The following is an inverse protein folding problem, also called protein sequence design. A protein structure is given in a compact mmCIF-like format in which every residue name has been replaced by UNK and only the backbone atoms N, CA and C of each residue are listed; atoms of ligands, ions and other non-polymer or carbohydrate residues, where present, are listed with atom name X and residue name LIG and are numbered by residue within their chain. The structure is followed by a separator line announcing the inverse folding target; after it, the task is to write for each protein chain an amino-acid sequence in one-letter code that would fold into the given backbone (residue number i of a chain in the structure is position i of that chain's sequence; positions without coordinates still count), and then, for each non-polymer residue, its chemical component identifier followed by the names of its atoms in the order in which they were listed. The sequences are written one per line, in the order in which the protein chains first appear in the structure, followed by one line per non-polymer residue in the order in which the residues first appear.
data_IF_439725927584
#
_entry.id   IF_439725927584
#
_cell.length_a   1.000
_cell.length_b   1.000
_cell.length_c   1.000
_cell.angle_alpha   90.00
_cell.angle_beta   90.00
_cell.angle_gamma   90.00
#
_symmetry.space_group_name_H-M   'P 1'
#
loop_
_entity.id
_entity.type
_entity.pdbx_description
1 polymer ?
#
# COMPACT_ATOMS: atom_id res chain seq x y z
N UNK A 1 -9.97 -4.41 -7.91
CA UNK A 1 -8.48 -4.19 -9.09
C UNK A 1 -8.15 -3.02 -8.16
N UNK A 2 -6.93 -2.46 -8.74
CA UNK A 2 -6.42 -1.29 -8.50
C UNK A 2 -6.68 -0.16 -8.50
N UNK A 3 -7.65 0.36 -9.36
CA UNK A 3 -8.68 0.95 -9.28
C UNK A 3 -9.44 1.85 -8.16
N UNK A 4 -9.58 0.53 -7.86
CA UNK A 4 -11.02 0.41 -6.78
C UNK A 4 -10.57 0.72 -5.49
N UNK A 5 -9.49 -0.22 -5.60
CA UNK A 5 -8.84 0.16 -4.17
C UNK A 5 -7.79 1.26 -3.83
N UNK A 6 -7.25 2.14 -4.95
CA UNK A 6 -6.85 3.62 -4.58
C UNK A 6 -8.25 4.37 -4.52
N UNK A 7 -9.29 4.68 -5.34
CA UNK A 7 -10.77 5.14 -5.05
C UNK A 7 -10.83 4.80 -3.40
N UNK A 8 -11.06 3.85 -3.19
CA UNK A 8 -11.61 3.57 -1.50
C UNK A 8 -10.49 3.84 -0.40
N UNK A 9 -9.05 3.76 -1.01
CA UNK A 9 -8.37 4.09 -0.13
C UNK A 9 -7.77 5.78 -0.35
N UNK A 10 -8.19 6.50 -0.91
CA UNK A 10 -8.35 7.88 -1.04
C UNK A 10 -9.35 8.57 0.28
N UNK A 11 -10.61 7.38 0.11
CA UNK A 11 -11.77 7.67 1.44
C UNK A 11 -12.24 9.41 0.87
N UNK A 12 -12.55 9.54 -0.36
CA UNK A 12 -13.36 11.15 -0.46
C UNK A 12 -12.45 12.35 -1.10
N UNK A 13 -10.95 11.56 -0.73
CA UNK A 13 -9.87 12.99 -0.63
C UNK A 13 -9.35 13.04 -2.15
N UNK A 14 -9.92 14.35 -2.99
CA UNK A 14 -9.44 14.10 -4.20
C UNK A 14 -8.14 14.68 -4.13
N UNK A 15 -7.31 14.32 -4.94
CA UNK A 15 -6.06 14.77 -5.46
C UNK A 15 -5.02 14.85 -4.00
N UNK A 16 -5.69 14.27 -2.93
CA UNK A 16 -4.55 14.10 -1.93
C UNK A 16 -2.92 13.55 -1.68
N UNK A 17 -2.12 13.47 -1.04
CA UNK A 17 -0.70 12.33 -1.04
C UNK A 17 -1.28 11.57 -0.23
N UNK A 18 -1.61 11.63 0.85
CA UNK A 18 -1.96 10.16 1.81
C UNK A 18 -3.54 10.13 1.57
N UNK A 19 -4.21 8.86 2.22
CA UNK A 19 -5.29 8.38 2.75
C UNK A 19 -6.29 9.44 3.89
N UNK A 20 -5.19 10.01 4.33
CA UNK A 20 -5.76 11.26 5.33
C UNK A 20 -5.49 12.30 4.75
N UNK A 21 -4.59 13.17 4.02
CA UNK A 21 -4.45 14.43 3.50
C UNK A 21 -3.31 14.47 3.07
N UNK A 22 -3.08 15.89 3.04
CA UNK A 22 -1.75 16.49 2.38
C UNK A 22 -0.64 16.54 4.35
N UNK A 23 -0.95 16.40 5.23
CA UNK A 23 -0.25 16.16 6.76
C UNK A 23 0.91 15.37 6.96
N UNK A 24 2.12 15.74 6.88
CA UNK A 24 3.20 15.00 6.78
C UNK A 24 3.30 14.24 8.16
N UNK A 25 3.31 12.49 7.39
CA UNK A 25 3.56 11.67 8.20
C UNK A 25 4.42 11.70 9.54
N UNK A 26 5.75 12.40 9.53
CA UNK A 26 6.56 12.43 10.62
C UNK A 26 5.52 13.28 11.81
N UNK A 27 4.59 14.22 11.08
CA UNK A 27 4.30 15.40 12.38
C UNK A 27 2.77 14.44 13.31
N UNK A 28 3.07 14.79 14.25
CA UNK A 28 2.43 14.23 15.53
C UNK A 28 1.60 13.05 15.73
N UNK A 29 0.62 12.61 15.70
CA UNK A 29 0.10 11.11 16.03
C UNK A 29 0.68 10.53 14.80
N UNK A 30 0.92 8.93 14.65
CA UNK A 30 1.52 8.03 13.75
C UNK A 30 -0.52 7.69 13.19
N UNK A 31 -0.34 7.93 11.51
CA UNK A 31 -1.70 7.75 10.96
C UNK A 31 -1.47 6.45 10.37
N UNK A 32 -0.33 5.29 10.25
CA UNK A 32 -0.33 4.20 9.70
C UNK A 32 1.12 4.10 10.58
N UNK A 33 0.66 2.04 10.13
CA UNK A 33 2.10 1.60 10.42
C UNK A 33 3.05 1.82 9.26
N UNK A 34 4.19 2.09 9.11
CA UNK A 34 4.87 2.05 8.68
C UNK A 34 6.78 2.62 9.24
N UNK A 35 7.49 2.58 8.47
CA UNK A 35 9.10 2.72 9.30
C UNK A 35 8.99 3.67 9.23
N UNK A 36 9.54 4.52 10.63
CA UNK A 36 9.97 6.21 11.51
C UNK A 36 11.27 5.89 11.96
N UNK A 37 12.21 6.24 10.59
CA UNK A 37 13.33 6.61 10.53
C UNK A 37 14.29 6.24 9.66
N UNK A 38 15.77 5.67 9.89
CA UNK A 38 16.54 5.52 9.11
C UNK A 38 16.52 4.17 8.00
N UNK A 39 15.56 4.16 7.23
CA UNK A 39 15.32 2.71 6.69
C UNK A 39 16.99 1.94 5.66
N UNK A 40 17.46 0.85 6.23
CA UNK A 40 16.48 -0.24 7.00
C UNK A 40 17.47 -0.19 8.94
N UNK A 41 18.62 0.80 9.04
CA UNK A 41 19.56 1.04 10.14
C UNK A 41 18.27 1.15 11.83
N UNK A 42 17.55 1.97 11.15
CA UNK A 42 16.99 2.53 12.62
C UNK A 42 15.62 2.59 12.93
N UNK A 43 14.30 1.80 13.67
CA UNK A 43 12.99 1.95 13.56
C UNK A 43 13.29 2.93 14.51
N UNK A 44 12.43 4.46 14.54
CA UNK A 44 12.26 4.63 16.30
C UNK A 44 10.74 4.77 16.75
N UNK A 45 10.03 3.56 15.73
CA UNK A 45 8.84 2.88 16.54
C UNK A 45 7.74 3.71 16.89
N UNK A 46 7.94 4.94 16.65
CA UNK A 46 7.00 5.97 17.18
C UNK A 46 5.01 5.58 16.98
N UNK A 47 4.65 4.36 16.21
CA UNK A 47 3.75 3.78 16.20
C UNK A 47 3.02 2.94 16.91
N UNK A 48 4.54 2.17 17.79
CA UNK A 48 4.63 1.17 18.38
C UNK A 48 4.83 0.08 18.11
N UNK A 49 4.83 -0.08 17.05
CA UNK A 49 4.99 -1.67 15.94
C UNK A 49 6.11 -1.92 15.42
N UNK A 50 7.07 -2.33 15.32
CA UNK A 50 8.30 -2.80 15.07
C UNK A 50 7.89 -4.19 13.01
N UNK A 51 6.61 -4.78 13.45
CA UNK A 51 6.08 -5.44 12.58
C UNK A 51 4.37 -5.06 11.82
N UNK A 52 3.88 -5.47 11.60
CA UNK A 52 2.66 -5.44 11.25
C UNK A 52 1.71 -5.56 12.31
N UNK A 53 0.45 -4.48 12.42
CA UNK A 53 -0.13 -3.98 13.90
C UNK A 53 -1.27 -5.39 13.48
N UNK A 54 -2.17 -5.00 14.57
CA UNK A 54 -3.44 -5.67 14.29
C UNK A 54 -4.33 -4.45 13.89
N UNK A 55 -5.75 -5.08 13.23
CA UNK A 55 -5.96 -4.52 12.05
C UNK A 55 -6.86 -3.49 12.67
N UNK A 56 -7.08 -2.25 12.19
CA UNK A 56 -7.61 -1.35 12.96
C UNK A 56 -7.06 -0.29 14.47
N UNK A 57 -5.86 -0.59 14.19
CA UNK A 57 -5.07 0.01 15.35
C UNK A 57 -5.04 1.59 14.97
N UNK A 58 -4.83 1.98 13.59
CA UNK A 58 -4.58 3.58 13.34
C UNK A 58 -6.83 4.09 12.77
N UNK A 59 -6.20 5.23 12.68
CA UNK A 59 -7.66 5.95 12.35
C UNK A 59 -8.24 5.24 10.56
N UNK A 60 -9.39 5.23 10.54
CA UNK A 60 -9.94 4.67 9.54
C UNK A 60 -9.65 6.04 8.52
N UNK A 61 -9.85 5.82 7.14
CA UNK A 61 -10.32 6.91 6.03
C UNK A 61 -11.78 7.40 5.90
N UNK A 62 -11.94 8.63 5.38
CA UNK A 62 -13.11 9.02 5.21
C UNK A 62 -14.59 8.13 4.67
N UNK A 63 -13.99 7.21 4.28
CA UNK A 63 -14.82 6.12 3.44
C UNK A 63 -14.86 4.96 5.31
N UNK A 64 -14.20 5.18 6.38
CA UNK A 64 -14.60 3.90 7.06
C UNK A 64 -13.55 2.80 7.26
N UNK A 65 -12.54 2.86 6.03
CA UNK A 65 -11.64 1.81 5.92
C UNK A 65 -10.22 2.39 7.04
N UNK A 66 -10.38 1.11 7.54
CA UNK A 66 -8.77 1.09 7.73
C UNK A 66 -7.58 -0.13 7.24
N UNK A 67 -6.39 0.60 7.90
CA UNK A 67 -5.15 0.37 7.12
C UNK A 67 -5.06 -0.27 5.92
N UNK A 68 -5.48 1.11 4.93
CA UNK A 68 -5.28 1.26 3.78
C UNK A 68 -4.30 2.34 3.34
N UNK A 69 -3.26 2.40 4.08
CA UNK A 69 -1.61 2.75 3.99
C UNK A 69 -0.78 2.07 5.24
N UNK A 70 -0.03 1.19 4.83
CA UNK A 70 1.35 0.78 5.78
C UNK A 70 0.62 -0.65 6.06
N UNK A 71 1.09 -0.72 7.11
CA UNK A 71 1.32 -2.46 7.81
C UNK A 71 1.29 -3.27 6.84
N UNK A 72 0.58 -3.98 6.18
CA UNK A 72 0.76 -4.63 4.89
C UNK A 72 0.63 -4.71 3.54
N UNK A 73 1.44 -4.76 2.84
CA UNK A 73 1.24 -4.37 1.16
C UNK A 73 -0.60 -5.06 0.98
N UNK A 74 -1.54 -5.00 -0.31
CA UNK A 74 -2.50 -5.93 -0.64
C UNK A 74 -2.34 -5.95 -2.11
N UNK A 75 -2.83 -7.36 -2.27
CA UNK A 75 -2.79 -7.83 -3.42
C UNK A 75 -4.11 -7.10 -3.80
N UNK A 76 -4.08 -6.83 -5.24
CA UNK A 76 -5.05 -6.90 -6.75
C UNK A 76 -4.94 -7.29 -7.72
N UNK A 77 -6.29 -7.77 -8.17
CA UNK A 77 -6.38 -8.49 -9.07
C UNK A 77 -5.88 -8.17 -10.57
N UNK A 78 -5.55 -6.43 -10.68
CA UNK A 78 -4.55 -6.03 -11.67
C UNK A 78 -3.36 -6.95 -11.93
N UNK A 79 -3.24 -6.96 -13.25
CA UNK A 79 -1.87 -7.55 -13.60
C UNK A 79 -1.34 -5.96 -13.90
N UNK A 80 0.39 -6.51 -13.29
CA UNK A 80 0.78 -5.09 -13.16
C UNK A 80 1.47 -5.06 -14.64
N UNK A 81 1.88 -3.05 -15.30
CA UNK A 81 2.64 -3.16 -15.83
C UNK A 81 3.01 -1.51 -15.93
N UNK A 82 4.24 -1.47 -16.24
CA UNK A 82 4.63 -0.17 -15.76
C UNK A 82 4.30 1.58 -16.56
N UNK A 83 3.33 0.58 -17.58
CA UNK A 83 1.99 1.88 -17.97
C UNK A 83 1.04 1.22 -17.39
N UNK A 84 0.04 2.28 -16.99
CA UNK A 84 -1.03 2.06 -16.29
C UNK A 84 -1.94 2.50 -17.90
N UNK A 85 -1.73 3.02 -18.52
CA UNK A 85 -2.62 2.87 -19.56
C UNK A 85 -2.92 1.62 -20.85
N UNK A 86 -1.51 0.81 -21.02
CA UNK A 86 -1.19 0.01 -21.98
C UNK A 86 -1.99 -1.28 -21.13
N UNK A 87 -2.23 -2.43 -21.79
CA UNK A 87 -2.81 -3.45 -21.63
C UNK A 87 -1.50 -4.56 -21.64
N UNK A 88 -1.39 -5.26 -20.36
CA UNK A 88 -0.48 -6.28 -20.64
C UNK A 88 -0.71 -7.68 -20.76
N UNK A 89 -2.18 -7.76 -20.56
CA UNK A 89 -2.96 -9.26 -20.95
C UNK A 89 -2.59 -9.73 -19.20
N UNK A 90 -3.22 -11.25 -18.98
CA UNK A 90 -3.46 -11.71 -17.49
C UNK A 90 -1.98 -11.53 -16.74
N UNK A 91 -1.03 -11.66 -17.58
CA UNK A 91 0.26 -11.86 -16.46
C UNK A 91 0.73 -11.32 -16.39
N UNK A 92 0.45 -9.53 -16.42
CA UNK A 92 1.26 -8.32 -16.53
C UNK A 92 3.19 -8.30 -17.21
N UNK A 93 3.55 -7.64 -16.60
CA UNK A 93 4.68 -7.19 -17.08
C UNK A 93 5.38 -6.51 -16.41
N UNK A 94 6.73 -7.09 -15.71
CA UNK A 94 7.40 -6.19 -14.70
C UNK A 94 8.72 -6.34 -15.56
N UNK A 95 9.60 -5.47 -16.43
CA UNK A 95 10.81 -5.70 -16.22
C UNK A 95 11.98 -6.18 -15.11
N UNK A 96 12.02 -5.66 -14.25
CA UNK A 96 12.81 -6.28 -12.76
C UNK A 96 12.52 -7.59 -12.31
N UNK A 97 10.96 -8.08 -12.94
CA UNK A 97 10.81 -9.81 -12.91
C UNK A 97 10.65 -10.29 -13.93
N UNK A 98 11.27 -10.63 -15.19
CA UNK A 98 11.00 -10.99 -16.04
C UNK A 98 10.34 -12.68 -16.25
N UNK A 99 9.29 -12.76 -17.10
CA UNK A 99 9.59 -14.02 -17.15
C UNK A 99 8.17 -14.58 -15.67
N UNK A 100 7.79 -14.25 -15.40
CA UNK A 100 7.06 -14.63 -14.42
C UNK A 100 5.51 -13.67 -13.98
N UNK A 101 4.32 -14.04 -13.83
CA UNK A 101 3.34 -13.65 -13.40
C UNK A 101 3.40 -12.38 -12.09
N UNK A 102 2.59 -11.42 -12.66
CA UNK A 102 3.38 -10.07 -11.53
C UNK A 102 1.92 -9.46 -11.53
N UNK A 103 1.40 -9.44 -10.62
CA UNK A 103 -0.03 -8.42 -10.27
C UNK A 103 0.61 -6.98 -9.64
N UNK A 104 -0.65 -6.40 -8.92
CA UNK A 104 -0.63 -4.95 -8.78
C UNK A 104 -0.88 -4.90 -6.94
N UNK A 105 0.50 -4.77 -6.58
CA UNK A 105 0.03 -4.19 -4.57
C UNK A 105 0.05 -2.73 -4.62
N UNK A 106 -0.58 -2.91 -3.41
CA UNK A 106 -1.08 -1.58 -3.17
C UNK A 106 -1.07 -1.29 -1.09
N UNK A 107 -0.73 -0.13 -1.41
CA UNK A 107 -0.90 0.15 0.23
C UNK A 107 0.33 0.53 1.01
N UNK A 108 1.51 0.06 0.59
CA UNK A 108 2.99 -0.14 1.03
C UNK A 108 2.75 -0.66 3.04
N UNK A 109 3.59 -0.97 3.29
CA UNK A 109 3.73 -1.99 4.41
C UNK A 109 4.82 -1.42 5.19
N UNK A 110 4.90 -2.22 6.72
CA UNK A 110 5.58 -1.37 7.44
C UNK A 110 7.00 -1.01 7.31
N UNK A 111 7.22 -1.77 6.48
CA UNK A 111 8.57 -1.15 6.22
C UNK A 111 9.13 0.08 5.01
N UNK A 112 7.24 0.64 4.46
CA UNK A 112 7.97 1.18 4.08
C UNK A 112 8.28 2.95 4.87
N UNK A 113 9.15 3.58 4.37
CA UNK A 113 9.82 4.63 5.15
C UNK A 113 9.84 5.80 4.21
N UNK A 114 9.59 6.92 4.50
CA UNK A 114 9.68 8.33 3.71
C UNK A 114 11.43 8.47 2.93
N UNK A 115 12.09 7.96 3.52
CA UNK A 115 13.44 8.33 2.97
C UNK A 115 13.96 7.07 2.14
N UNK A 116 13.34 6.01 2.07
CA UNK A 116 13.43 5.26 1.10
C UNK A 116 12.35 4.42 0.39
N UNK A 117 10.89 4.69 0.48
CA UNK A 117 9.99 3.83 0.04
C UNK A 117 8.34 4.32 0.37
N UNK A 118 7.81 5.58 -0.15
CA UNK A 118 6.88 6.51 -0.26
C UNK A 118 5.67 5.66 -0.55
N UNK A 119 5.83 4.60 -1.02
CA UNK A 119 4.98 3.30 -2.05
C UNK A 119 3.44 3.13 -0.79
N UNK A 120 3.33 4.02 0.26
CA UNK A 120 2.02 3.88 1.21
C UNK A 120 1.21 5.50 0.67
N UNK A 121 1.43 5.74 -0.13
CA UNK A 121 0.20 6.89 -0.98
C UNK A 121 -0.29 6.25 -1.77
N UNK A 122 -1.69 6.30 -1.49
CA UNK A 122 -3.03 5.64 -2.29
C UNK A 122 -2.91 5.84 -4.02
N UNK A 123 -2.01 6.53 -4.67
CA UNK A 123 -1.39 6.67 -6.14
C UNK A 123 -0.52 5.83 -6.27
N UNK A 124 0.83 5.15 -5.20
CA UNK A 124 2.25 4.24 -5.48
C UNK A 124 1.60 2.94 -5.88
N UNK A 125 2.45 2.13 -6.52
CA UNK A 125 2.21 1.12 -6.70
C UNK A 125 3.37 -0.36 -6.93
N UNK A 126 2.78 -1.66 -6.61
CA UNK A 126 4.39 -2.10 -6.88
C UNK A 126 4.04 -3.30 -7.47
N UNK A 127 4.99 -3.91 -8.43
CA UNK A 127 4.79 -5.10 -9.18
C UNK A 127 5.23 -6.48 -7.84
N UNK A 128 4.69 -7.17 -8.00
CA UNK A 128 5.16 -8.79 -7.37
C UNK A 128 4.58 -9.90 -7.80
N UNK A 129 5.40 -10.83 -7.81
CA UNK A 129 5.44 -12.52 -8.03
C UNK A 129 4.28 -12.96 -7.48
N UNK A 130 3.12 -13.45 -8.23
CA UNK A 130 2.35 -14.02 -7.68
C UNK A 130 2.68 -15.45 -6.73
N UNK A 131 3.68 -16.10 -6.80
CA UNK A 131 4.39 -16.97 -5.84
C UNK A 131 4.93 -16.92 -5.17
N UNK A 132 5.51 -15.86 -4.89
CA UNK A 132 6.10 -15.01 -3.33
C UNK A 132 5.00 -14.87 -2.25
N UNK A 133 5.23 -15.63 -1.49
CA UNK A 133 4.75 -14.52 -0.31
C UNK A 133 5.58 -14.25 0.84
N UNK A 134 5.03 -13.06 1.31
CA UNK A 134 6.02 -12.78 2.31
C UNK A 134 5.75 -12.12 3.95
N UNK A 135 6.11 -11.75 4.75
CA UNK A 135 5.73 -11.54 5.84
C UNK A 135 5.00 -10.01 6.01
N UNK A 136 5.08 -9.40 4.56
CA UNK A 136 4.40 -7.34 4.83
C UNK A 136 3.67 -7.52 3.31
N UNK A 137 3.33 -8.56 3.39
CA UNK A 137 1.93 -8.96 1.77
C UNK A 137 0.82 -9.48 2.71
N UNK A 138 -0.50 -9.00 2.33
CA UNK A 138 -1.93 -9.39 2.67
C UNK A 138 -2.82 -9.13 1.52
N UNK A 139 -4.00 -8.97 1.93
CA UNK A 139 -4.96 -8.81 1.19
C UNK A 139 -6.36 -8.43 1.74
N UNK A 140 -7.25 -7.46 1.11
CA UNK A 140 -8.78 -7.43 1.49
C UNK A 140 -9.59 -7.89 0.47
N UNK A 141 -10.99 -8.38 1.00
CA UNK A 141 -11.86 -8.59 0.12
C UNK A 141 -12.58 -7.94 0.00
N UNK A 142 -13.50 -7.59 -1.47
CA UNK A 142 -14.39 -6.56 -1.75
C UNK A 142 -15.42 -7.28 -2.22
N UNK A 143 -16.65 -6.82 -2.20
CA UNK A 143 -17.83 -7.49 -2.44
C UNK A 143 -18.85 -6.43 -3.48
N UNK A 144 -19.39 -6.89 -4.23
CA UNK A 144 -20.35 -5.67 -5.34
C UNK A 144 -21.68 -6.11 -4.16
N UNK A 145 -22.24 -4.68 -4.00
CA UNK A 145 -23.64 -4.65 -3.27
C UNK A 145 -24.71 -4.56 -4.74
N UNK A 146 -25.92 -5.51 -4.48
CA UNK A 146 -26.79 -6.21 -5.62
C UNK A 146 -27.75 -5.02 -5.35
#
# INVERSE_FOLDING_TARGET
TEKEWEYASRGGKIGATYSWGEQDPKSGISKANTWQGMFPYENLNHDNYNYSSPVGCFPANGFGLFDTTGNVWEWTSTPYGPDRERDYGSDGYDPQQPGVIVKTLKGGSFLCSDNYCQRYRPAARQAQDVTLATTHIGFRTAQDIE
#
